data_IF_862470900684
#
_entry.id   IF_862470900684
#
_cell.length_a   1.000
_cell.length_b   1.000
_cell.length_c   1.000
_cell.angle_alpha   90.00
_cell.angle_beta   90.00
_cell.angle_gamma   90.00
#
_symmetry.space_group_name_H-M   'P 1'
#
loop_
_entity.id
_entity.type
_entity.pdbx_description
1 polymer ?
#
# COMPACT_ATOMS: atom_id res chain seq x y z
N UNK A 1 -12.34 36.64 -48.40
CA UNK A 1 -12.30 35.92 -47.53
C UNK A 1 -11.32 36.09 -46.29
N UNK A 2 -11.67 36.54 -45.44
CA UNK A 2 -11.17 36.94 -44.43
C UNK A 2 -10.40 36.27 -43.23
N UNK A 3 -9.21 36.36 -43.08
CA UNK A 3 -8.67 35.46 -42.22
C UNK A 3 -8.83 35.88 -40.81
N UNK A 4 -9.48 35.17 -39.90
CA UNK A 4 -9.80 35.51 -38.47
C UNK A 4 -8.18 35.39 -37.99
N UNK A 5 -7.23 36.00 -37.77
CA UNK A 5 -6.01 35.75 -36.42
C UNK A 5 -6.58 35.68 -35.00
N UNK A 6 -6.58 34.36 -34.89
CA UNK A 6 -6.58 34.04 -33.49
C UNK A 6 -5.53 34.36 -32.45
N UNK A 7 -5.67 35.59 -31.86
CA UNK A 7 -4.95 36.02 -30.69
C UNK A 7 -3.74 35.33 -29.73
N UNK A 8 -2.42 35.53 -29.54
CA UNK A 8 -1.81 34.45 -28.89
C UNK A 8 -2.12 34.78 -27.40
N UNK A 9 -2.19 35.69 -26.92
CA UNK A 9 -2.67 36.04 -25.25
C UNK A 9 -3.59 35.15 -24.79
N UNK A 10 -4.31 34.27 -24.56
CA UNK A 10 -5.08 33.34 -24.51
C UNK A 10 -4.60 31.84 -24.69
N UNK A 11 -3.23 31.35 -24.98
CA UNK A 11 -2.84 30.50 -24.69
C UNK A 11 -2.46 30.13 -23.33
N UNK A 12 -1.68 31.56 -22.71
CA UNK A 12 -1.20 31.20 -21.50
C UNK A 12 -1.60 31.32 -20.39
N UNK A 13 -2.87 31.86 -20.28
CA UNK A 13 -3.27 31.69 -18.91
C UNK A 13 -3.99 30.46 -18.99
N UNK A 14 -4.65 29.68 -19.68
CA UNK A 14 -5.43 28.15 -19.91
C UNK A 14 -4.74 27.01 -19.22
N UNK A 15 -2.89 27.24 -19.62
CA UNK A 15 -1.95 26.41 -19.29
C UNK A 15 -1.64 26.63 -17.99
N UNK A 16 -1.86 27.54 -17.41
CA UNK A 16 -1.44 27.87 -16.06
C UNK A 16 -2.49 27.13 -14.91
N UNK A 17 -3.84 27.39 -15.67
CA UNK A 17 -4.65 26.43 -14.81
C UNK A 17 -4.79 25.09 -14.95
N UNK A 18 -4.69 24.66 -16.14
CA UNK A 18 -4.42 23.34 -16.32
C UNK A 18 -2.95 22.78 -15.33
N UNK A 19 -2.16 23.37 -15.31
CA UNK A 19 -0.44 22.60 -14.58
C UNK A 19 -1.38 23.15 -12.90
N UNK A 20 -2.25 23.82 -12.62
CA UNK A 20 -2.61 23.79 -11.00
C UNK A 20 -3.38 23.07 -11.02
N UNK A 21 -4.49 22.68 -12.33
CA UNK A 21 -5.56 21.52 -11.90
C UNK A 21 -4.59 20.55 -11.82
N UNK A 22 -3.69 20.01 -12.80
CA UNK A 22 -2.82 19.18 -12.53
C UNK A 22 -1.79 18.64 -11.59
N UNK A 23 -1.58 19.64 -10.94
CA UNK A 23 -0.77 19.78 -9.52
C UNK A 23 -1.70 19.56 -8.39
N UNK A 24 -2.18 20.29 -8.48
CA UNK A 24 -3.69 19.78 -7.36
C UNK A 24 -3.97 18.68 -7.29
N UNK A 25 -4.36 18.10 -8.53
CA UNK A 25 -4.41 16.14 -8.60
C UNK A 25 -3.31 15.27 -8.82
N UNK A 26 -2.50 15.50 -9.15
CA UNK A 26 -1.33 14.98 -8.65
C UNK A 26 -0.89 14.93 -7.74
N UNK A 27 -1.39 15.75 -6.69
CA UNK A 27 -0.80 15.66 -5.15
C UNK A 27 -1.38 14.24 -4.08
N UNK A 28 -2.31 13.31 -5.13
CA UNK A 28 -2.67 12.14 -4.59
C UNK A 28 -1.91 11.43 -5.01
N UNK A 29 -1.47 10.24 -4.51
CA UNK A 29 -0.61 8.78 -3.88
C UNK A 29 1.01 9.23 -4.55
N UNK A 30 1.78 9.64 -3.52
CA UNK A 30 3.23 9.35 -3.28
C UNK A 30 3.39 8.43 -2.61
N UNK A 31 3.85 7.39 -3.14
CA UNK A 31 3.95 5.96 -2.65
C UNK A 31 5.31 6.64 -1.70
N UNK A 32 4.97 6.26 -0.09
CA UNK A 32 6.18 6.44 0.45
C UNK A 32 7.39 5.35 0.54
N UNK A 33 8.52 5.55 0.72
CA UNK A 33 9.35 4.32 0.56
C UNK A 33 10.42 4.02 1.68
N UNK A 34 10.65 3.65 2.64
CA UNK A 34 11.51 4.16 3.62
C UNK A 34 12.85 3.00 3.47
N UNK A 35 13.83 3.53 3.53
CA UNK A 35 15.16 2.38 2.77
C UNK A 35 15.99 2.04 4.28
N UNK A 36 16.55 0.78 3.79
CA UNK A 36 17.67 0.48 5.02
C UNK A 36 19.29 1.30 4.86
N UNK A 37 19.71 1.45 5.18
CA UNK A 37 21.95 1.98 5.13
C UNK A 37 21.92 1.46 4.01
N UNK A 38 21.93 0.45 3.30
CA UNK A 38 22.23 -0.28 2.06
C UNK A 38 21.31 0.08 0.73
N UNK A 39 20.64 1.06 1.21
CA UNK A 39 20.03 1.30 -0.31
C UNK A 39 18.62 0.88 -0.82
N UNK A 40 18.20 -0.98 -0.34
CA UNK A 40 16.93 -1.40 -0.15
C UNK A 40 15.97 -0.97 0.65
N UNK A 41 14.57 -1.52 0.14
CA UNK A 41 13.36 -0.69 0.27
C UNK A 41 13.51 -1.70 1.95
N UNK A 42 13.29 -0.56 2.84
CA UNK A 42 12.49 -1.41 4.40
C UNK A 42 10.63 -1.88 4.34
N UNK A 43 10.03 -0.47 4.04
CA UNK A 43 8.83 -0.40 3.25
C UNK A 43 8.35 0.55 2.69
N UNK A 44 7.32 0.06 1.81
CA UNK A 44 6.54 0.81 0.85
C UNK A 44 5.24 0.72 1.54
N UNK A 45 4.52 2.08 1.08
CA UNK A 45 3.06 2.21 0.84
C UNK A 45 2.55 3.35 1.05
N UNK A 46 1.33 3.94 0.89
CA UNK A 46 0.75 5.30 1.21
C UNK A 46 0.54 5.57 2.44
N UNK A 47 0.24 6.96 2.69
CA UNK A 47 -0.48 7.61 3.41
C UNK A 47 -2.04 8.79 3.05
N UNK A 48 -2.92 8.44 3.88
CA UNK A 48 -3.96 9.36 3.94
C UNK A 48 -3.72 9.93 5.13
N UNK A 49 -4.23 11.67 5.35
CA UNK A 49 -4.73 12.28 6.45
C UNK A 49 -3.32 11.79 7.49
N UNK A 50 -2.65 11.55 7.13
CA UNK A 50 -1.37 11.61 8.04
C UNK A 50 -1.14 10.05 8.27
N UNK A 51 -2.08 8.76 8.06
CA UNK A 51 -2.08 7.71 8.24
C UNK A 51 -1.33 6.57 7.65
N UNK A 52 -1.52 5.50 7.76
CA UNK A 52 -1.06 4.27 6.89
C UNK A 52 -2.44 4.23 6.23
N UNK A 53 -2.65 4.25 4.54
CA UNK A 53 -3.88 3.66 3.87
C UNK A 53 -3.56 2.62 2.71
N UNK A 54 -4.51 1.72 2.23
CA UNK A 54 -4.06 1.17 1.18
C UNK A 54 -2.85 0.08 1.29
N UNK A 55 -2.33 -0.41 0.41
CA UNK A 55 -1.26 -1.53 0.58
C UNK A 55 -0.26 -1.21 1.14
N UNK A 56 0.46 -1.65 2.13
CA UNK A 56 1.62 -1.87 2.59
C UNK A 56 2.49 -3.01 2.05
N UNK A 57 3.88 -2.72 2.20
CA UNK A 57 4.67 -4.07 2.09
C UNK A 57 6.09 -3.84 2.69
N UNK A 58 6.59 -4.36 3.66
CA UNK A 58 7.78 -4.67 4.44
C UNK A 58 8.68 -5.40 3.32
N UNK A 59 9.91 -5.09 4.06
CA UNK A 59 11.15 -6.10 3.42
C UNK A 59 12.23 -6.03 4.54
N UNK A 60 12.55 -7.23 4.32
CA UNK A 60 14.19 -7.77 4.89
C UNK A 60 15.18 -7.25 4.09
N UNK A 61 16.37 -6.62 5.02
CA UNK A 61 17.53 -6.42 4.79
C UNK A 61 18.07 -6.88 3.18
N UNK A 62 18.00 -8.27 2.56
CA UNK A 62 18.40 -8.86 1.20
C UNK A 62 17.58 -8.66 0.14
N UNK A 63 16.32 -8.09 0.61
CA UNK A 63 15.06 -7.25 -0.50
C UNK A 63 13.65 -8.38 -0.86
N UNK A 64 13.91 -9.64 -0.05
CA UNK A 64 12.63 -10.21 0.24
C UNK A 64 11.41 -9.79 0.93
N UNK A 65 10.39 -10.28 0.43
CA UNK A 65 9.11 -9.71 1.35
C UNK A 65 9.01 -10.05 2.42
N UNK A 66 8.66 -9.02 3.41
CA UNK A 66 8.96 -9.52 4.87
C UNK A 66 7.12 -9.36 4.95
N UNK A 67 6.60 -8.64 5.03
CA UNK A 67 4.80 -8.92 5.39
C UNK A 67 4.13 -7.50 4.05
N UNK A 68 2.92 -8.39 3.84
CA UNK A 68 2.04 -7.42 3.28
C UNK A 68 0.81 -7.27 3.89
N UNK A 69 -0.47 -6.79 3.40
CA UNK A 69 -1.74 -6.10 3.59
C UNK A 69 -1.89 -4.95 3.81
N UNK A 70 -3.24 -4.51 3.62
CA UNK A 70 -3.61 -3.19 3.50
C UNK A 70 -4.39 -2.81 4.60
N UNK A 71 -3.88 -1.22 4.93
CA UNK A 71 -4.61 -0.39 6.19
C UNK A 71 -5.48 0.36 5.01
N UNK A 72 -6.73 0.65 6.29
CA UNK A 72 -7.92 1.80 6.15
C UNK A 72 -7.98 2.53 7.28
N UNK A 73 -7.17 3.83 7.19
CA UNK A 73 -7.43 4.78 8.37
C UNK A 73 -6.53 4.71 9.98
N UNK A 74 -5.63 3.94 8.95
CA UNK A 74 -4.30 3.93 9.98
C UNK A 74 -4.53 2.35 10.49
N UNK A 75 -5.54 1.43 10.63
CA UNK A 75 -6.73 -0.03 11.18
C UNK A 75 -5.89 -0.88 10.12
N UNK A 76 -5.04 -2.07 9.98
CA UNK A 76 -4.95 -3.48 9.12
C UNK A 76 -6.54 -3.76 9.11
N UNK A 77 -6.69 -4.13 7.68
CA UNK A 77 -7.63 -4.61 7.26
C UNK A 77 -7.70 -5.11 5.79
N UNK A 78 -8.41 -6.44 5.97
CA UNK A 78 -8.53 -7.36 5.04
C UNK A 78 -7.68 -8.29 5.36
N UNK A 79 -7.08 -9.00 4.30
CA UNK A 79 -5.67 -10.27 4.48
C UNK A 79 -4.22 -9.71 4.77
N UNK A 80 -3.63 -10.22 5.56
CA UNK A 80 -2.28 -9.55 5.88
C UNK A 80 -1.53 -10.97 5.39
N UNK A 81 0.27 -10.99 5.12
CA UNK A 81 0.94 -12.45 5.20
C UNK A 81 1.91 -11.71 5.62
N UNK A 82 2.58 -12.91 6.43
CA UNK A 82 4.51 -13.03 6.42
C UNK A 82 5.23 -13.85 5.51
N UNK A 83 6.15 -13.60 5.79
CA UNK A 83 7.04 -14.34 4.98
C UNK A 83 8.43 -14.71 5.20
N UNK A 84 9.15 -15.41 5.47
CA UNK A 84 10.43 -15.39 5.76
C UNK A 84 11.55 -15.06 4.67
N UNK A 85 12.96 -14.83 5.36
CA UNK A 85 14.10 -14.13 4.33
C UNK A 85 14.09 -14.96 3.19
N UNK A 86 13.83 -16.38 2.68
CA UNK A 86 13.13 -17.38 1.70
C UNK A 86 12.50 -16.88 0.51
N UNK A 87 12.00 -16.30 0.80
CA UNK A 87 10.28 -15.39 0.45
C UNK A 87 9.06 -16.68 0.59
N UNK A 88 9.35 -17.53 1.54
CA UNK A 88 8.07 -18.71 1.79
C UNK A 88 7.19 -17.93 2.65
N UNK A 89 5.82 -18.12 2.30
CA UNK A 89 4.58 -17.57 3.10
C UNK A 89 4.86 -18.48 4.60
N UNK A 90 4.92 -18.08 5.73
CA UNK A 90 4.74 -18.37 6.53
C UNK A 90 3.46 -18.02 7.45
N UNK A 91 2.33 -17.12 7.61
CA UNK A 91 1.14 -17.05 7.89
C UNK A 91 0.19 -16.14 6.83
N UNK A 92 -1.15 -16.16 6.90
CA UNK A 92 -2.19 -15.31 6.60
C UNK A 92 -2.97 -14.93 7.19
N UNK A 93 -3.19 -14.38 7.34
CA UNK A 93 -4.35 -13.51 8.60
C UNK A 93 -5.55 -12.46 8.28
N UNK A 94 -6.43 -12.48 8.72
CA UNK A 94 -7.68 -11.60 7.88
C UNK A 94 -7.48 -10.49 9.29
N UNK A 95 -7.79 -9.45 8.91
CA UNK A 95 -7.98 -8.45 10.18
C UNK A 95 -8.90 -7.28 9.64
N UNK A 96 -10.06 -7.33 10.45
CA UNK A 96 -10.91 -5.92 10.36
C UNK A 96 -10.56 -4.85 11.82
N UNK A 97 -10.18 -3.53 11.20
CA UNK A 97 -9.41 -2.29 12.35
C UNK A 97 -8.79 -2.92 13.45
N UNK A 98 -7.57 -3.52 12.87
CA UNK A 98 -6.93 -3.91 13.69
C UNK A 98 -6.86 -5.36 14.40
N UNK A 99 -8.16 -5.79 14.64
CA UNK A 99 -8.36 -7.37 15.35
C UNK A 99 -8.75 -8.36 14.02
N UNK A 100 -7.85 -9.51 14.56
CA UNK A 100 -8.20 -10.89 13.73
C UNK A 100 -9.64 -11.10 13.73
N UNK A 101 -10.28 -11.11 12.30
CA UNK A 101 -11.74 -11.10 12.41
C UNK A 101 -11.72 -12.15 10.59
N UNK A 102 -11.56 -13.57 11.21
CA UNK A 102 -11.60 -14.39 9.93
C UNK A 102 -10.77 -15.23 10.25
N UNK A 103 -10.07 -15.96 8.95
CA UNK A 103 -8.94 -17.32 9.03
C UNK A 103 -7.90 -16.23 9.48
N UNK A 104 -6.69 -17.01 10.19
CA UNK A 104 -5.70 -17.03 10.68
C UNK A 104 -5.30 -18.88 10.10
N UNK A 105 -4.27 -18.50 9.00
CA UNK A 105 -3.42 -19.69 8.28
C UNK A 105 -2.06 -19.87 8.94
N UNK A 106 -1.04 -20.60 9.32
CA UNK A 106 -0.18 -21.08 9.51
C UNK A 106 0.28 -21.84 8.15
N UNK A 107 1.44 -21.88 7.85
CA UNK A 107 2.07 -22.59 6.68
C UNK A 107 2.83 -23.49 7.10
N UNK A 108 3.95 -24.53 6.98
CA UNK A 108 4.64 -24.89 7.06
C UNK A 108 6.38 -24.67 5.53
N UNK A 109 7.60 -24.93 5.52
CA UNK A 109 8.11 -24.87 4.81
C UNK A 109 7.97 -24.72 3.10
N UNK A 110 7.22 -25.91 2.98
CA UNK A 110 6.98 -26.17 1.87
C UNK A 110 5.43 -25.79 1.27
N UNK A 111 4.60 -25.00 2.24
CA UNK A 111 3.49 -24.01 1.56
C UNK A 111 2.09 -25.08 2.00
N UNK A 112 2.46 -26.14 2.87
CA UNK A 112 0.96 -26.53 3.81
C UNK A 112 0.35 -25.94 4.35
N UNK A 113 -0.74 -26.23 4.69
CA UNK A 113 -1.55 -25.39 5.98
C UNK A 113 -1.22 -26.36 7.41
N UNK A 114 -0.37 -25.82 8.22
CA UNK A 114 -0.18 -26.99 9.28
C UNK A 114 -1.54 -26.10 10.53
N UNK A 115 -1.73 -25.09 10.50
CA UNK A 115 -2.54 -24.27 11.86
C UNK A 115 -4.42 -23.69 10.13
N UNK A 116 -5.06 -24.15 10.61
CA UNK A 116 -6.29 -22.96 10.50
C UNK A 116 -7.06 -22.84 11.99
N UNK A 117 -7.42 -21.43 12.03
CA UNK A 117 -8.44 -21.39 13.02
C UNK A 117 -9.03 -20.55 12.69
N UNK A 118 -10.65 -19.98 13.31
CA UNK A 118 -11.02 -18.87 12.73
C UNK A 118 -11.22 -17.97 14.13
N UNK A 119 -11.50 -16.45 13.81
CA UNK A 119 -11.28 -15.55 14.91
C UNK A 119 -12.01 -14.60 14.66
N UNK A 120 -13.31 -14.51 15.70
CA UNK A 120 -13.77 -12.80 15.54
C UNK A 120 -13.84 -11.99 16.68
N UNK A 121 -13.10 -10.50 16.22
CA UNK A 121 -12.26 -9.76 17.03
C UNK A 121 -11.58 -10.36 18.39
N UNK A 122 -10.50 -11.22 17.45
CA UNK A 122 -9.29 -11.85 18.35
C UNK A 122 -9.79 -12.77 19.26
N UNK A 123 -10.85 -13.40 19.03
CA UNK A 123 -11.38 -14.28 19.83
C UNK A 123 -12.02 -15.20 19.22
N UNK A 124 -10.88 -16.45 19.11
CA UNK A 124 -10.59 -17.76 18.44
C UNK A 124 -12.15 -18.68 18.77
N UNK A 125 -12.43 -19.19 17.62
CA UNK A 125 -13.94 -20.16 17.87
C UNK A 125 -13.47 -21.31 16.94
#
# INVERSE_FOLDING_TARGET
MGIFSYNSKHKIIVGVFVMAYAAYHFSGKRKEQVFYENGKPLQTGNFKEGKNHGFWVWYYPNGSKKMEGSFNNGSREGVWRTFNENGNKMTESNYKNDKLNGKYIVFDENGNIVQEMNYINDVKY
#
